data_IF_375470264366
#
_entry.id   IF_375470264366
#
_cell.length_a   1.000
_cell.length_b   1.000
_cell.length_c   1.000
_cell.angle_alpha   90.00
_cell.angle_beta   90.00
_cell.angle_gamma   90.00
#
_symmetry.space_group_name_H-M   'P 1'
#
loop_
_entity.id
_entity.type
_entity.pdbx_description
1 polymer ?
#
# COMPACT_ATOMS: atom_id res chain seq x y z
N UNK A 1 -28.41 -19.00 -9.65
CA UNK A 1 -28.39 -17.77 -8.91
C UNK A 1 -27.86 -17.96 -7.50
N UNK A 2 -27.08 -19.21 -6.99
CA UNK A 2 -26.38 -19.66 -5.69
C UNK A 2 -25.08 -18.83 -6.04
N UNK A 3 -24.37 -18.92 -7.24
CA UNK A 3 -22.79 -18.60 -7.51
C UNK A 3 -23.03 -17.12 -7.40
N UNK A 4 -23.66 -16.26 -7.85
CA UNK A 4 -23.63 -14.72 -8.15
C UNK A 4 -24.09 -14.36 -6.72
N UNK A 5 -24.80 -14.67 -6.11
CA UNK A 5 -25.04 -14.51 -4.20
C UNK A 5 -23.98 -14.76 -3.49
N UNK A 6 -23.08 -16.02 -3.50
CA UNK A 6 -22.01 -16.41 -3.01
C UNK A 6 -20.68 -15.51 -3.22
N UNK A 7 -20.68 -15.18 -4.70
CA UNK A 7 -19.40 -14.08 -4.98
C UNK A 7 -19.72 -12.78 -3.96
N UNK A 8 -20.66 -12.43 -4.31
CA UNK A 8 -21.50 -11.15 -3.88
C UNK A 8 -20.99 -11.10 -2.15
N UNK A 9 -21.35 -12.11 -1.36
CA UNK A 9 -21.26 -12.50 -0.21
C UNK A 9 -19.89 -12.55 0.16
N UNK A 10 -19.38 -13.13 -0.24
CA UNK A 10 -17.51 -13.00 -0.05
C UNK A 10 -16.85 -12.08 -0.30
N UNK A 11 -17.33 -11.27 -1.29
CA UNK A 11 -17.08 -9.54 -1.61
C UNK A 11 -17.33 -8.72 -1.12
N UNK A 12 -18.50 -8.66 -0.17
CA UNK A 12 -18.74 -7.80 0.88
C UNK A 12 -18.12 -8.24 2.12
N UNK A 13 -18.12 -9.05 2.35
CA UNK A 13 -17.05 -9.67 3.64
C UNK A 13 -15.79 -9.56 3.49
N UNK A 14 -14.76 -9.36 2.79
CA UNK A 14 -13.65 -8.68 2.10
C UNK A 14 -13.73 -7.36 2.24
N UNK A 15 -14.67 -6.43 1.51
CA UNK A 15 -14.98 -5.08 1.44
C UNK A 15 -14.90 -4.10 3.48
N UNK A 16 -15.96 -5.36 3.98
CA UNK A 16 -16.40 -4.46 5.41
C UNK A 16 -15.51 -4.78 6.04
N UNK A 17 -13.95 -5.90 5.88
CA UNK A 17 -12.84 -6.19 7.06
C UNK A 17 -12.29 -5.13 5.85
N UNK A 18 -12.04 -4.88 5.05
CA UNK A 18 -10.75 -4.00 4.50
C UNK A 18 -10.92 -2.43 4.95
N UNK A 19 -12.12 -2.21 4.93
CA UNK A 19 -12.88 -1.05 5.16
C UNK A 19 -12.15 -0.20 6.66
N UNK A 20 -12.06 -0.83 7.53
CA UNK A 20 -11.85 -0.17 9.01
C UNK A 20 -10.52 0.09 8.50
N UNK A 21 -9.55 -0.76 7.96
CA UNK A 21 -7.96 -0.29 7.69
C UNK A 21 -7.89 0.46 6.50
N UNK A 22 -8.36 0.85 5.76
CA UNK A 22 -8.90 2.06 4.75
C UNK A 22 -8.93 3.52 5.11
N UNK A 23 -9.75 3.10 6.20
CA UNK A 23 -10.29 4.21 7.02
C UNK A 23 -9.22 5.27 7.74
N UNK A 24 -8.70 3.93 8.66
CA UNK A 24 -7.29 4.58 9.25
C UNK A 24 -6.20 4.87 8.18
N UNK A 25 -5.63 4.60 7.29
CA UNK A 25 -4.86 4.66 6.34
C UNK A 25 -5.31 6.28 5.92
N UNK A 26 -6.49 6.50 5.56
CA UNK A 26 -7.20 7.72 5.47
C UNK A 26 -7.04 8.59 6.52
N UNK A 27 -7.38 8.54 7.48
CA UNK A 27 -7.06 9.22 9.10
C UNK A 27 -5.71 9.44 9.18
N UNK A 28 -4.78 7.85 8.91
CA UNK A 28 -3.24 8.61 9.04
C UNK A 28 -2.89 9.54 7.78
N UNK A 29 -3.67 9.36 6.90
CA UNK A 29 -2.78 10.25 5.62
C UNK A 29 -3.24 12.11 5.57
N UNK A 30 -4.74 12.07 6.35
CA UNK A 30 -5.08 13.12 6.85
C UNK A 30 -4.58 13.69 8.46
N UNK A 31 -4.07 13.11 9.41
CA UNK A 31 -3.58 13.83 10.48
C UNK A 31 -1.89 13.98 9.70
N UNK A 32 -1.37 13.62 9.00
CA UNK A 32 -0.19 13.18 8.51
C UNK A 32 -0.18 14.92 7.65
N UNK A 33 -1.25 15.13 6.67
CA UNK A 33 -1.23 16.49 6.21
C UNK A 33 -1.80 17.27 7.32
N UNK A 34 -2.47 17.26 8.57
CA UNK A 34 -3.27 18.13 9.22
C UNK A 34 -1.75 18.86 10.53
N UNK A 35 -0.76 17.95 11.11
CA UNK A 35 0.27 18.03 11.58
C UNK A 35 1.23 18.57 11.62
N UNK A 36 1.61 17.64 9.93
CA UNK A 36 2.91 18.22 9.23
C UNK A 36 3.07 18.63 7.92
N UNK A 37 3.46 20.22 7.94
CA UNK A 37 3.61 21.13 6.96
C UNK A 37 4.39 20.56 5.78
N UNK A 38 3.60 20.60 4.76
CA UNK A 38 3.91 20.63 3.32
C UNK A 38 5.27 20.91 3.11
N UNK A 39 5.95 21.82 3.71
CA UNK A 39 7.42 22.44 3.54
C UNK A 39 8.21 21.43 4.40
N UNK A 40 7.94 21.09 5.39
CA UNK A 40 9.11 20.35 6.35
C UNK A 40 8.85 18.82 5.52
N UNK A 41 7.68 18.18 4.49
CA UNK A 41 7.66 16.98 3.95
C UNK A 41 8.81 17.39 2.69
N UNK A 42 8.30 18.67 1.80
CA UNK A 42 9.09 18.76 0.73
C UNK A 42 10.74 18.87 1.17
N UNK A 43 10.94 19.52 2.31
CA UNK A 43 12.68 20.02 2.71
C UNK A 43 13.23 18.77 3.68
N UNK A 44 12.99 17.80 3.91
CA UNK A 44 13.32 16.25 4.81
C UNK A 44 12.76 15.25 4.35
N UNK A 45 12.10 15.23 2.98
CA UNK A 45 11.79 13.95 2.24
C UNK A 45 11.84 13.88 0.72
N UNK A 46 11.65 15.46 0.83
CA UNK A 46 11.95 15.81 -1.07
C UNK A 46 13.41 16.18 -1.15
N UNK A 47 14.20 16.99 -0.35
CA UNK A 47 15.56 17.10 -0.64
C UNK A 47 16.77 16.24 -0.29
N UNK A 48 17.56 15.11 -1.28
CA UNK A 48 18.38 14.09 -0.96
C UNK A 48 17.99 12.73 -1.72
N UNK A 49 18.64 12.16 -1.95
CA UNK A 49 18.91 10.70 -2.68
C UNK A 49 18.99 10.07 -1.50
N UNK A 50 19.31 9.94 -0.38
CA UNK A 50 19.81 8.93 0.68
C UNK A 50 19.23 9.16 1.77
N UNK A 51 19.46 10.06 2.47
CA UNK A 51 18.72 10.93 3.88
C UNK A 51 17.22 10.87 3.64
N UNK A 52 16.42 11.06 2.35
CA UNK A 52 15.29 10.90 2.38
C UNK A 52 14.27 9.78 2.16
N UNK A 53 15.27 8.81 1.94
CA UNK A 53 14.87 7.57 1.89
C UNK A 53 14.96 6.31 3.10
N UNK A 54 16.31 6.93 3.74
CA UNK A 54 16.25 6.51 4.74
C UNK A 54 15.22 6.66 5.91
N UNK A 55 14.35 8.08 6.02
CA UNK A 55 14.03 9.16 7.14
C UNK A 55 12.98 8.65 6.94
N UNK A 56 12.51 8.14 5.59
CA UNK A 56 11.31 7.33 5.12
C UNK A 56 10.73 6.25 5.56
N UNK A 57 11.83 5.07 5.46
CA UNK A 57 11.74 3.79 6.16
C UNK A 57 11.89 4.29 7.30
N UNK A 58 12.19 4.67 8.22
CA UNK A 58 12.06 5.23 9.90
C UNK A 58 10.93 5.42 10.19
N UNK A 59 10.39 6.53 9.10
CA UNK A 59 9.13 6.52 10.05
C UNK A 59 7.63 5.94 9.69
N UNK A 60 8.13 5.15 8.36
CA UNK A 60 7.82 3.78 8.28
C UNK A 60 7.33 2.53 8.83
N UNK A 61 8.45 2.18 9.46
CA UNK A 61 8.55 0.75 10.78
C UNK A 61 7.76 1.20 11.65
N UNK A 62 7.13 2.08 12.56
CA UNK A 62 6.37 2.55 13.88
C UNK A 62 5.37 2.49 13.11
N UNK A 63 4.39 2.54 11.73
CA UNK A 63 3.38 3.14 11.63
C UNK A 63 2.31 1.30 11.46
N UNK A 64 0.95 1.17 11.88
CA UNK A 64 0.63 -0.17 11.93
C UNK A 64 -0.61 0.05 10.61
N UNK A 65 0.12 0.36 9.97
CA UNK A 65 -0.71 0.23 8.66
C UNK A 65 -0.28 -1.38 7.59
N UNK A 66 -1.28 -1.98 7.21
CA UNK A 66 -1.13 -3.17 6.27
C UNK A 66 -1.49 -2.24 5.02
N UNK A 67 -1.28 -3.02 3.80
CA UNK A 67 -0.82 -2.98 2.42
C UNK A 67 -2.20 -2.04 2.08
N UNK A 68 -3.44 -2.59 2.90
CA UNK A 68 -4.59 -1.65 2.43
C UNK A 68 -4.60 -0.08 2.79
N UNK A 69 -3.76 0.52 3.86
CA UNK A 69 -3.63 1.71 4.50
C UNK A 69 -2.42 2.28 4.17
N UNK A 70 -1.45 1.23 3.91
CA UNK A 70 -0.18 1.98 3.32
C UNK A 70 -0.35 3.35 1.54
N UNK A 71 -0.97 2.34 1.12
CA UNK A 71 -1.08 3.05 -0.43
C UNK A 71 -1.62 4.74 -0.42
N UNK A 72 -2.57 4.80 0.67
CA UNK A 72 -3.43 6.28 0.58
C UNK A 72 -2.68 6.87 1.42
N UNK A 73 -1.70 6.36 2.69
CA UNK A 73 -0.55 7.04 2.96
C UNK A 73 0.43 7.50 2.51
N UNK A 74 1.06 6.71 1.39
CA UNK A 74 2.47 7.31 0.42
C UNK A 74 1.59 7.88 -0.30
N UNK A 75 0.34 7.52 -1.00
CA UNK A 75 0.16 9.05 -1.96
C UNK A 75 -0.04 10.10 -1.39
N UNK A 76 -0.30 10.52 0.24
CA UNK A 76 -0.54 11.51 0.42
C UNK A 76 0.53 11.87 0.88
N UNK A 77 1.67 11.21 1.32
CA UNK A 77 2.78 11.82 1.15
C UNK A 77 3.81 12.15 0.06
N UNK A 78 3.28 11.59 -0.71
CA UNK A 78 3.80 12.00 -2.52
C UNK A 78 3.45 12.96 -3.12
N UNK A 79 2.00 13.23 -2.66
CA UNK A 79 1.55 14.53 -3.01
C UNK A 79 1.49 15.94 -2.11
N UNK A 80 2.24 15.67 -1.15
CA UNK A 80 3.02 16.59 -0.05
C UNK A 80 4.34 16.91 -0.70
N UNK A 81 4.80 16.12 -1.84
CA UNK A 81 6.35 16.37 -2.25
C UNK A 81 7.31 16.05 -1.44
N UNK A 82 7.42 14.48 -1.29
CA UNK A 82 7.91 13.34 -1.09
C UNK A 82 8.83 12.93 -2.07
N UNK A 83 9.87 12.51 -2.32
CA UNK A 83 10.45 11.98 -3.35
C UNK A 83 10.23 10.35 -4.14
N UNK A 84 10.06 10.38 -5.20
CA UNK A 84 10.03 8.64 -5.11
C UNK A 84 10.41 7.84 -4.63
N UNK A 85 12.21 7.46 -4.48
CA UNK A 85 12.45 6.57 -3.53
C UNK A 85 12.23 6.77 -2.39
N UNK A 86 11.64 7.64 -1.27
CA UNK A 86 11.22 8.08 0.13
C UNK A 86 9.51 7.28 -0.12
N UNK A 87 9.40 7.57 -1.23
CA UNK A 87 8.01 7.30 -1.18
C UNK A 87 7.67 5.88 -1.25
N UNK A 88 8.73 4.81 -2.24
CA UNK A 88 8.54 3.92 -2.32
C UNK A 88 9.39 3.11 -1.16
N UNK A 89 10.46 3.36 -0.33
CA UNK A 89 10.81 3.35 0.75
C UNK A 89 9.94 2.82 1.74
N UNK A 90 9.13 3.83 2.03
CA UNK A 90 8.17 3.60 2.85
C UNK A 90 6.68 2.95 2.74
N UNK A 91 6.42 3.12 1.41
CA UNK A 91 5.71 1.64 0.60
C UNK A 91 6.09 0.41 1.13
N UNK A 92 7.58 -0.25 1.10
CA UNK A 92 7.75 -1.17 1.61
C UNK A 92 8.06 -1.29 2.91
N UNK A 93 8.92 -0.41 3.64
CA UNK A 93 9.31 -0.36 5.23
C UNK A 93 7.52 -1.12 6.16
N UNK A 94 7.09 -0.28 5.65
CA UNK A 94 5.76 -0.28 6.57
C UNK A 94 4.94 -1.49 6.72
N UNK A 95 4.46 -2.14 5.48
CA UNK A 95 3.77 -3.53 5.81
C UNK A 95 4.81 -4.76 6.46
N UNK A 96 6.22 -4.47 5.96
CA UNK A 96 7.35 -5.63 6.27
C UNK A 96 7.67 -5.36 7.58
N UNK A 97 7.83 -4.26 8.29
CA UNK A 97 8.30 -4.21 9.72
C UNK A 97 6.60 -3.76 10.65
N UNK A 98 5.46 -3.98 10.14
CA UNK A 98 4.45 -3.04 10.64
C UNK A 98 4.34 -3.58 12.08
N UNK A 99 4.23 -3.06 13.26
CA UNK A 99 4.19 -3.41 14.83
C UNK A 99 3.25 -4.75 14.75
N UNK A 100 1.80 -4.85 14.18
CA UNK A 100 0.90 -6.61 14.08
C UNK A 100 1.79 -7.41 13.48
N UNK A 101 2.93 -7.32 12.92
CA UNK A 101 3.42 -8.81 12.23
C UNK A 101 4.56 -8.89 13.26
N UNK A 102 5.07 -8.02 13.82
CA UNK A 102 6.25 -8.46 15.21
C UNK A 102 5.71 -9.47 16.07
N UNK A 103 4.44 -9.35 16.50
CA UNK A 103 3.75 -10.47 17.72
C UNK A 103 3.64 -11.35 16.87
N UNK A 104 3.30 -11.32 15.77
CA UNK A 104 2.40 -12.92 14.50
C UNK A 104 3.81 -13.54 14.95
N UNK A 105 4.87 -13.49 14.44
CA UNK A 105 6.04 -14.05 13.92
C UNK A 105 6.42 -14.42 15.47
N UNK A 106 6.38 -13.51 16.65
CA UNK A 106 6.73 -13.70 17.57
C UNK A 106 6.41 -15.12 17.77
N UNK A 107 5.00 -15.42 18.46
CA UNK A 107 3.82 -15.87 18.14
C UNK A 107 4.12 -17.69 17.64
N UNK A 108 4.93 -17.46 16.48
CA UNK A 108 4.70 -18.43 15.33
C UNK A 108 6.07 -18.88 14.65
N UNK A 109 6.81 -18.34 14.66
CA UNK A 109 8.07 -18.30 13.90
C UNK A 109 9.55 -18.51 14.87
N UNK A 110 9.21 -18.42 16.20
CA UNK A 110 10.87 -18.14 16.75
C UNK A 110 10.80 -16.30 17.34
N UNK A 111 11.40 -16.00 18.07
CA UNK A 111 11.92 -14.92 18.63
C UNK A 111 13.20 -14.48 17.61
N UNK A 112 13.89 -15.09 16.97
CA UNK A 112 15.15 -14.74 16.25
C UNK A 112 14.42 -14.20 14.43
N UNK A 113 13.52 -15.36 14.26
CA UNK A 113 12.91 -14.31 13.21
C UNK A 113 12.42 -12.76 13.27
N UNK A 114 11.27 -12.70 14.65
CA UNK A 114 10.89 -11.63 14.82
C UNK A 114 11.89 -10.53 14.39
N UNK A 115 13.02 -10.36 15.02
CA UNK A 115 14.05 -9.41 14.72
C UNK A 115 14.66 -9.35 13.29
N UNK A 116 15.09 -10.30 12.87
CA UNK A 116 15.97 -10.74 11.05
C UNK A 116 14.65 -9.56 10.38
N UNK A 117 13.91 -10.12 10.49
CA UNK A 117 12.31 -9.68 9.64
C UNK A 117 12.69 -8.29 9.33
N UNK A 118 12.40 -7.40 10.46
CA UNK A 118 12.59 -6.05 9.86
C UNK A 118 13.93 -5.34 10.08
N UNK A 119 14.84 -6.08 10.40
CA UNK A 119 16.19 -5.57 9.50
C UNK A 119 16.12 -5.95 7.78
N UNK A 120 16.34 -6.87 7.41
CA UNK A 120 15.87 -7.45 5.98
C UNK A 120 15.04 -6.70 5.47
N UNK A 121 13.55 -6.12 6.24
CA UNK A 121 13.02 -4.87 5.02
C UNK A 121 13.44 -3.96 5.23
N UNK A 122 13.96 -3.56 6.13
CA UNK A 122 14.73 -2.07 6.28
C UNK A 122 15.70 -2.08 5.27
N UNK A 123 16.56 -2.69 5.04
CA UNK A 123 17.87 -2.85 4.25
C UNK A 123 17.04 -3.15 2.94
N UNK A 124 15.77 -3.89 2.87
CA UNK A 124 15.62 -4.14 1.28
C UNK A 124 14.51 -2.71 0.64
N UNK A 125 14.09 -1.87 1.61
CA UNK A 125 13.15 -0.87 1.70
C UNK A 125 14.00 0.22 1.13
N UNK A 126 14.98 0.63 1.95
CA UNK A 126 16.53 1.22 1.25
C UNK A 126 17.05 0.88 0.10
N UNK A 127 17.68 -0.22 0.12
CA UNK A 127 18.41 -0.38 -1.22
C UNK A 127 17.11 -0.05 -2.32
N UNK A 128 16.06 -0.56 -2.57
CA UNK A 128 15.11 0.07 -3.20
C UNK A 128 14.51 1.65 -3.66
N UNK A 129 14.28 1.77 -2.36
CA UNK A 129 14.30 3.07 -2.04
C UNK A 129 15.28 4.74 -2.75
N UNK A 130 17.00 3.73 -2.81
CA UNK A 130 18.28 4.28 -3.06
C UNK A 130 17.96 3.51 -4.50
N UNK A 131 17.65 2.98 -5.30
CA UNK A 131 17.91 2.84 -6.75
C UNK A 131 17.21 3.02 -7.68
N UNK A 132 16.16 3.65 -7.27
CA UNK A 132 14.67 4.04 -7.60
C UNK A 132 15.72 6.13 -7.31
N UNK A 133 15.95 6.25 -6.43
CA UNK A 133 16.60 7.77 -6.56
C UNK A 133 17.76 8.12 -6.85
N UNK A 134 18.38 6.74 -7.42
CA UNK A 134 19.89 6.95 -8.13
C UNK A 134 19.43 7.07 -9.40
N UNK A 135 18.36 5.95 -10.06
CA UNK A 135 17.79 5.84 -11.36
C UNK A 135 16.78 7.03 -12.12
N UNK A 136 16.43 8.28 -11.40
CA UNK A 136 15.50 9.77 -11.52
C UNK A 136 16.55 10.41 -12.61
N UNK A 137 17.24 9.62 -13.68
CA UNK A 137 16.79 10.22 -14.96
C UNK A 137 16.37 9.07 -15.99
N UNK A 138 14.77 9.19 -16.14
CA UNK A 138 13.82 8.92 -17.05
C UNK A 138 13.20 7.46 -16.79
N UNK A 139 12.59 6.80 -15.46
CA UNK A 139 12.01 5.78 -15.03
C UNK A 139 11.06 6.67 -14.33
N UNK A 140 9.87 6.94 -14.65
CA UNK A 140 8.80 6.69 -14.20
C UNK A 140 8.32 5.44 -14.07
N UNK A 141 7.53 5.06 -12.92
CA UNK A 141 6.90 3.87 -12.78
C UNK A 141 7.30 2.66 -12.51
N UNK A 142 8.07 2.37 -11.64
CA UNK A 142 7.73 0.52 -11.16
C UNK A 142 7.39 0.36 -9.73
N UNK A 143 6.42 0.62 -9.94
CA UNK A 143 4.93 -0.41 -9.34
C UNK A 143 5.09 -1.30 -10.30
N UNK A 144 5.19 -2.61 -10.29
CA UNK A 144 4.27 -3.58 -10.97
C UNK A 144 2.96 -3.74 -9.81
N UNK A 145 1.63 -3.66 -11.01
CA UNK A 145 0.13 -3.61 -10.41
C UNK A 145 0.13 -2.26 -9.39
N UNK A 146 -0.40 -1.58 -10.12
CA UNK A 146 -1.41 -0.85 -10.87
C UNK A 146 -1.00 0.12 -12.49
N UNK A 147 -0.44 -0.64 -13.50
CA UNK A 147 -0.77 0.70 -14.61
C UNK A 147 -2.37 0.98 -15.20
N UNK A 148 -3.35 1.95 -15.40
CA UNK A 148 -3.59 2.00 -16.62
C UNK A 148 -2.91 3.39 -16.81
N UNK A 149 -2.37 3.39 -17.94
CA UNK A 149 -2.01 4.72 -18.78
C UNK A 149 -3.70 4.77 -19.34
N UNK A 150 -3.99 6.48 -18.70
CA UNK A 150 -4.85 6.89 -19.78
C UNK A 150 -4.63 7.68 -20.56
N UNK A 151 -3.70 7.23 -22.11
CA UNK A 151 -3.73 8.47 -23.17
C UNK A 151 -4.61 8.70 -23.67
N UNK A 152 -4.89 9.83 -23.92
CA UNK A 152 -5.66 10.87 -24.95
C UNK A 152 -6.46 11.52 -24.08
N UNK A 153 -6.18 12.92 -23.87
CA UNK A 153 -7.46 14.03 -24.50
C UNK A 153 -8.60 14.36 -23.77
N UNK A 154 -8.36 15.31 -23.13
CA UNK A 154 -9.47 16.82 -23.15
C UNK A 154 -8.65 17.32 -22.09
N UNK A 155 -8.19 18.98 -22.42
CA UNK A 155 -8.01 19.94 -21.91
C UNK A 155 -8.65 20.53 -20.66
N UNK A 156 -7.54 20.25 -19.42
CA UNK A 156 -8.21 21.24 -18.08
C UNK A 156 -6.75 20.93 -17.73
N UNK A 157 -6.59 22.77 -17.46
CA UNK A 157 -5.30 23.30 -16.96
C UNK A 157 -4.65 22.90 -16.42
N UNK A 158 -3.75 23.37 -15.41
CA UNK A 158 -2.64 22.68 -14.71
C UNK A 158 -3.27 23.52 -13.34
N UNK A 159 -4.16 23.48 -12.23
CA UNK A 159 -4.02 23.90 -11.00
C UNK A 159 -3.13 22.90 -9.94
N UNK A 160 -1.63 23.82 -10.12
CA UNK A 160 -1.04 23.73 -9.34
C UNK A 160 -2.20 24.50 -7.98
N UNK A 161 -2.77 23.44 -7.36
CA UNK A 161 -3.27 24.13 -6.09
C UNK A 161 -2.11 24.56 -4.97
N UNK A 162 -1.06 26.30 -5.25
CA UNK A 162 -0.78 26.62 -4.60
C UNK A 162 -1.99 27.18 -3.53
N UNK A 163 -2.29 26.64 -2.45
CA UNK A 163 -3.22 26.91 -1.34
C UNK A 163 -2.47 27.44 -0.36
N UNK A 164 -1.99 28.91 -0.35
CA UNK A 164 -1.46 29.67 1.20
C UNK A 164 -2.97 29.63 1.57
N UNK A 165 -3.21 29.30 2.93
CA UNK A 165 -3.99 29.88 3.70
C UNK A 165 -3.62 29.59 4.94
N UNK A 166 -4.10 30.92 5.86
CA UNK A 166 -3.91 30.91 7.28
C UNK A 166 -5.39 30.92 7.34
N UNK A 167 -5.32 29.77 8.13
CA UNK A 167 -6.72 29.29 9.13
C UNK A 167 -6.25 28.79 10.09
N UNK A 168 -7.39 29.27 11.56
CA UNK A 168 -7.32 28.74 12.40
C UNK A 168 -6.91 27.08 13.01
N UNK A 169 -6.74 26.94 14.10
CA UNK A 169 -6.40 25.42 14.16
C UNK A 169 -7.21 24.58 13.78
N UNK A 170 -8.59 24.52 14.21
CA UNK A 170 -9.75 23.79 13.80
C UNK A 170 -9.79 23.43 12.52
N UNK A 171 -9.75 24.44 11.40
CA UNK A 171 -9.88 24.25 9.74
C UNK A 171 -9.09 23.55 9.40
N UNK A 172 -7.39 22.68 9.99
CA UNK A 172 -6.63 22.71 9.47
C UNK A 172 -6.61 20.99 9.62
N UNK A 173 -7.52 20.36 10.50
CA UNK A 173 -7.97 19.49 10.83
C UNK A 173 -9.07 18.96 9.78
N UNK A 174 -10.11 19.90 10.08
CA UNK A 174 -11.13 19.77 8.64
C UNK A 174 -10.84 19.58 7.13
N UNK A 175 -9.73 20.14 7.28
CA UNK A 175 -9.16 20.32 5.67
C UNK A 175 -8.45 19.65 5.40
N UNK A 176 -7.66 18.51 6.63
CA UNK A 176 -6.87 17.29 6.20
C UNK A 176 -7.85 16.44 6.31
N UNK A 177 -8.47 16.57 6.59
CA UNK A 177 -9.98 15.27 6.75
C UNK A 177 -10.75 15.01 5.38
N UNK A 178 -11.04 16.29 5.21
CA UNK A 178 -11.61 16.42 3.33
C UNK A 178 -10.85 16.07 2.26
N UNK A 179 -9.04 16.93 2.49
CA UNK A 179 -8.27 15.99 1.96
C UNK A 179 -7.94 14.31 1.61
N UNK A 180 -7.96 14.08 2.96
CA UNK A 180 -8.18 12.18 2.93
C UNK A 180 -9.30 11.65 2.57
N UNK A 181 -10.29 12.14 2.76
CA UNK A 181 -12.14 11.30 2.31
C UNK A 181 -12.34 11.53 1.07
N UNK A 182 -11.89 13.09 1.05
CA UNK A 182 -12.06 13.27 -0.94
C UNK A 182 -11.60 13.66 -1.95
N UNK A 183 -10.54 14.14 -1.56
CA UNK A 183 -9.34 13.93 -2.52
C UNK A 183 -8.63 12.66 -2.99
N UNK A 184 -7.83 11.85 -2.01
CA UNK A 184 -7.51 10.93 -1.83
C UNK A 184 -8.61 9.29 -2.20
N UNK A 185 -9.46 9.61 -1.42
CA UNK A 185 -10.71 8.46 -2.22
C UNK A 185 -11.60 8.72 -3.04
N UNK A 186 -11.29 10.12 -4.12
CA UNK A 186 -12.01 10.34 -4.84
C UNK A 186 -11.04 9.67 -6.49
N UNK A 187 -9.76 10.11 -6.18
CA UNK A 187 -8.80 9.68 -6.94
C UNK A 187 -8.48 8.01 -6.76
N UNK A 188 -8.70 7.18 -5.89
CA UNK A 188 -8.15 5.84 -5.55
C UNK A 188 -9.08 4.87 -5.79
N UNK A 189 -10.78 5.52 -5.14
CA UNK A 189 -12.21 4.59 -5.23
C UNK A 189 -12.27 4.09 -6.70
N UNK A 190 -12.09 4.92 -7.49
CA UNK A 190 -12.95 4.12 -9.15
C UNK A 190 -11.71 2.84 -9.36
N UNK A 191 -10.76 3.19 -9.30
CA UNK A 191 -9.22 1.87 -9.18
C UNK A 191 -9.84 1.28 -8.27
N UNK A 192 -10.16 1.22 -7.13
CA UNK A 192 -10.31 0.23 -6.14
C UNK A 192 -11.05 -0.60 -6.22
N UNK A 193 -12.56 -0.15 -6.83
CA UNK A 193 -13.71 -0.83 -7.25
C UNK A 193 -13.97 -1.51 -8.47
N UNK A 194 -12.80 -1.11 -8.94
CA UNK A 194 -12.39 -1.93 -10.28
C UNK A 194 -11.57 -3.34 -10.00
N UNK A 195 -10.59 -2.95 -8.89
CA UNK A 195 -10.08 -4.38 -8.43
C UNK A 195 -10.66 -4.93 -7.67
N UNK A 196 -11.90 -5.15 -6.90
CA UNK A 196 -12.75 -5.38 -6.37
C UNK A 196 -13.34 -6.44 -7.27
N UNK A 197 -13.95 -5.65 -7.88
CA UNK A 197 -14.61 -6.31 -9.18
C UNK A 197 -14.37 -7.55 -9.64
N UNK A 198 -12.41 -7.00 -10.22
CA UNK A 198 -11.81 -8.62 -11.02
C UNK A 198 -11.50 -9.19 -10.18
N UNK A 199 -11.17 -9.14 -8.62
CA UNK A 199 -10.98 -10.08 -7.96
C UNK A 199 -12.01 -10.98 -7.84
N UNK A 200 -13.03 -10.29 -7.29
CA UNK A 200 -14.27 -11.48 -7.23
C UNK A 200 -14.34 -12.24 -8.52
N UNK A 201 -14.24 -11.71 -9.84
CA UNK A 201 -13.88 -12.12 -10.90
C UNK A 201 -12.88 -13.41 -10.88
N UNK A 202 -12.12 -13.28 -10.63
CA UNK A 202 -10.90 -14.49 -10.42
C UNK A 202 -11.32 -15.45 -9.15
N UNK A 203 -11.36 -15.03 -7.92
CA UNK A 203 -12.30 -15.68 -6.96
C UNK A 203 -13.21 -16.78 -7.36
N UNK A 204 -13.96 -16.49 -8.55
CA UNK A 204 -15.75 -17.31 -8.92
C UNK A 204 -14.49 -18.53 -9.58
N UNK A 205 -13.83 -17.85 -10.87
CA UNK A 205 -13.16 -18.87 -11.68
C UNK A 205 -12.25 -19.76 -11.12
N UNK A 206 -11.74 -19.39 -9.77
CA UNK A 206 -10.53 -20.73 -9.12
C UNK A 206 -11.35 -21.29 -8.04
N UNK A 207 -12.25 -22.58 -8.73
CA UNK A 207 -12.49 -23.84 -7.94
C UNK A 207 -11.85 -24.34 -7.64
N UNK A 208 -12.12 -24.93 -5.97
CA UNK A 208 -10.65 -25.48 -5.40
C UNK A 208 -10.34 -27.39 -5.81
N UNK A 209 -11.46 -27.38 -6.58
CA UNK A 209 -11.15 -29.09 -7.42
C UNK A 209 -9.90 -28.47 -8.09
N UNK A 210 -9.12 -27.47 -8.77
CA UNK A 210 -8.04 -27.22 -10.12
C UNK A 210 -6.93 -27.00 -8.91
N UNK A 211 -6.92 -27.22 -7.30
CA UNK A 211 -5.85 -26.80 -6.29
C UNK A 211 -5.49 -28.54 -6.80
N UNK A 212 -6.68 -29.49 -5.90
CA UNK A 212 -6.21 -31.22 -6.12
C UNK A 212 -5.51 -31.93 -7.03
N UNK A 213 -6.46 -31.70 -8.21
CA UNK A 213 -5.50 -32.13 -9.19
C UNK A 213 -4.30 -31.96 -9.42
N UNK A 214 -4.18 -30.72 -9.60
CA UNK A 214 -2.32 -30.51 -9.91
C UNK A 214 -1.10 -29.99 -8.88
N UNK A 215 -1.64 -30.67 -7.74
CA UNK A 215 -1.01 -30.75 -6.71
C UNK A 215 -0.13 -31.98 -6.57
N UNK A 216 0.09 -32.79 -7.54
CA UNK A 216 1.05 -33.57 -7.63
C UNK A 216 2.58 -33.47 -8.32
N UNK A 217 2.74 -32.59 -8.91
CA UNK A 217 3.85 -31.83 -9.35
C UNK A 217 4.56 -30.39 -8.52
N UNK A 218 5.46 -31.05 -7.57
CA UNK A 218 6.15 -29.64 -6.82
C UNK A 218 5.72 -28.50 -7.73
N UNK A 219 6.60 -28.63 -8.59
CA UNK A 219 7.30 -27.00 -9.50
C UNK A 219 6.01 -26.56 -10.21
N UNK A 220 4.87 -27.58 -10.75
CA UNK A 220 3.71 -26.63 -10.94
C UNK A 220 2.85 -25.79 -9.46
N UNK A 221 2.76 -26.40 -9.30
CA UNK A 221 2.15 -25.98 -7.80
C UNK A 221 2.80 -24.78 -7.69
N UNK A 222 4.12 -24.68 -7.26
CA UNK A 222 4.57 -23.26 -7.05
C UNK A 222 4.56 -21.83 -8.45
N UNK A 223 4.22 -22.30 -9.41
CA UNK A 223 4.04 -21.44 -10.58
C UNK A 223 2.48 -20.88 -10.30
N UNK A 224 2.04 -21.94 -10.41
CA UNK A 224 0.35 -21.59 -9.93
C UNK A 224 -0.31 -20.84 -9.04
N UNK A 225 0.60 -20.66 -7.70
CA UNK A 225 0.69 -20.05 -6.83
C UNK A 225 0.86 -18.79 -6.65
N UNK A 226 2.17 -18.71 -7.36
CA UNK A 226 2.55 -17.13 -7.67
C UNK A 226 1.72 -16.32 -8.79
N UNK A 227 1.00 -17.02 -9.78
CA UNK A 227 0.87 -16.19 -11.03
C UNK A 227 -0.68 -16.01 -10.09
N UNK A 228 -1.46 -16.71 -9.11
CA UNK A 228 -2.47 -16.26 -8.47
C UNK A 228 -2.08 -15.15 -7.46
N UNK A 229 -0.85 -15.46 -6.98
CA UNK A 229 -0.49 -14.64 -5.85
C UNK A 229 -0.31 -13.01 -6.34
N UNK A 230 0.22 -12.98 -7.23
CA UNK A 230 0.35 -11.89 -7.99
C UNK A 230 -0.81 -10.75 -8.11
N UNK A 231 -1.80 -10.83 -8.88
CA UNK A 231 -3.20 -10.34 -8.85
C UNK A 231 -4.15 -10.50 -7.54
N UNK A 232 -3.89 -10.78 -6.81
CA UNK A 232 -5.06 -11.26 -5.42
C UNK A 232 -3.41 -10.59 -4.21
N UNK A 233 -2.61 -9.92 -4.49
CA UNK A 233 -1.77 -9.55 -3.40
C UNK A 233 -2.02 -9.50 -1.94
N UNK A 234 -2.33 -10.42 -1.01
CA UNK A 234 -2.70 -10.39 -0.26
C UNK A 234 -1.42 -9.56 1.17
N UNK A 235 -2.81 -9.19 2.05
CA UNK A 235 -2.21 -8.91 3.67
C UNK A 235 -1.01 -9.79 3.68
N UNK A 236 0.17 -9.32 4.59
CA UNK A 236 0.86 -10.06 4.94
C UNK A 236 0.26 -10.95 6.16
N UNK A 237 -0.69 -10.35 6.93
CA UNK A 237 -1.12 -10.84 8.20
C UNK A 237 -1.82 -12.25 7.97
N UNK A 238 -2.42 -12.22 6.60
CA UNK A 238 -3.39 -13.14 5.76
C UNK A 238 -2.46 -14.33 5.34
N UNK A 239 -1.24 -13.96 5.08
CA UNK A 239 -0.18 -15.17 4.68
C UNK A 239 0.27 -15.58 5.37
N UNK A 240 0.74 -15.00 6.66
CA UNK A 240 1.75 -15.35 7.58
C UNK A 240 1.29 -16.87 8.39
N UNK A 241 -0.10 -17.19 8.67
CA UNK A 241 -0.61 -18.17 9.34
C UNK A 241 -0.87 -19.15 8.42
N UNK A 242 -0.85 -19.27 6.83
CA UNK A 242 -0.84 -19.78 6.10
C UNK A 242 0.68 -20.80 5.74
N UNK A 243 1.53 -19.88 6.02
CA UNK A 243 3.26 -20.16 5.77
C UNK A 243 3.48 -20.85 7.27
N UNK A 244 2.83 -20.67 8.56
CA UNK A 244 3.30 -21.41 9.73
C UNK A 244 2.17 -22.96 9.60
N UNK A 245 1.22 -22.90 8.32
CA UNK A 245 0.91 -24.42 8.59
C UNK A 245 1.26 -25.38 7.05
N UNK A 246 2.20 -24.57 6.75
CA UNK A 246 2.54 -25.44 5.52
C UNK A 246 4.19 -25.94 6.27
#
# INVERSE_FOLDING_TARGET
MNAVIGILESSWHMFLESSIYMLFGFFCAGLIYAYVKTEMIGKYLGKGKIRSVFLSALIGVPMPLCSCGVVPAAAGLKKQGANNGATLSFLISTPETGVDSIPLTYALMDPLMAVIRPVVAFISAVTAGLFENFTDKKISSEQPASQTQVTGFCSITPKSSRQKSNYITSSKIFAGLKYAFIDLLGDIGKWFLAGIFIAGLISYYMPDNLIESYLGNNFLAMIVMLITGIPMYVCATSSTPIAAAL
#
